data_IF_237564851678
#
_entry.id   IF_237564851678
#
_cell.length_a   1.000
_cell.length_b   1.000
_cell.length_c   1.000
_cell.angle_alpha   90.00
_cell.angle_beta   90.00
_cell.angle_gamma   90.00
#
_symmetry.space_group_name_H-M   'P 1'
#
loop_
_entity.id
_entity.type
_entity.pdbx_description
1 polymer ?
#
# COMPACT_ATOMS: atom_id res chain seq x y z
N UNK A 1 43.60 -2.98 -14.18
CA UNK A 1 42.00 -2.45 -15.13
C UNK A 1 41.40 -4.20 -14.55
N UNK A 2 41.02 -4.38 -13.69
CA UNK A 2 40.15 -5.51 -13.15
C UNK A 2 38.56 -5.51 -14.41
N UNK A 3 38.82 -6.77 -14.83
CA UNK A 3 37.60 -6.94 -16.48
C UNK A 3 36.86 -7.29 -14.79
N UNK A 4 35.70 -6.42 -14.94
CA UNK A 4 34.22 -6.33 -14.27
C UNK A 4 33.43 -7.70 -15.00
N UNK A 5 33.37 -8.65 -14.33
CA UNK A 5 32.57 -9.80 -14.93
C UNK A 5 30.93 -9.16 -15.01
N UNK A 6 29.80 -9.71 -16.27
CA UNK A 6 28.87 -9.14 -16.30
C UNK A 6 27.53 -9.93 -15.16
N UNK A 7 27.02 -8.48 -14.95
CA UNK A 7 25.89 -8.96 -13.62
C UNK A 7 25.29 -10.51 -13.83
N UNK A 8 25.04 -11.15 -14.82
CA UNK A 8 24.80 -12.01 -14.93
C UNK A 8 25.53 -13.52 -14.45
N UNK A 9 26.84 -13.38 -14.70
CA UNK A 9 27.80 -14.37 -14.15
C UNK A 9 27.99 -14.39 -12.77
N UNK A 10 27.66 -12.85 -12.43
CA UNK A 10 27.97 -12.83 -10.61
C UNK A 10 26.84 -13.13 -10.01
N UNK A 11 25.88 -13.28 -10.46
CA UNK A 11 24.53 -13.88 -10.08
C UNK A 11 24.44 -15.60 -9.94
N UNK A 12 25.29 -15.69 -10.46
CA UNK A 12 25.31 -17.49 -10.72
C UNK A 12 26.68 -17.61 -9.81
N UNK A 13 27.36 -16.69 -9.24
CA UNK A 13 28.13 -17.44 -8.23
C UNK A 13 27.66 -18.09 -6.95
N UNK A 14 28.56 -19.04 -6.62
CA UNK A 14 28.76 -19.92 -5.32
C UNK A 14 28.61 -19.04 -4.57
N UNK A 15 29.50 -17.57 -4.65
CA UNK A 15 29.75 -16.55 -3.50
C UNK A 15 28.44 -15.99 -3.25
N UNK A 16 27.43 -16.39 -2.33
CA UNK A 16 26.45 -15.29 -1.82
C UNK A 16 26.98 -13.64 -1.85
N UNK A 17 28.40 -13.23 -1.42
CA UNK A 17 28.80 -11.80 -1.66
C UNK A 17 28.92 -11.37 -2.87
N UNK A 18 28.87 -12.42 -3.95
CA UNK A 18 29.66 -11.55 -5.51
C UNK A 18 28.07 -11.50 -5.81
N UNK A 19 27.09 -12.76 -5.52
CA UNK A 19 25.41 -12.34 -6.63
C UNK A 19 25.52 -11.16 -5.33
N UNK A 20 24.63 -10.93 -4.06
CA UNK A 20 24.50 -9.86 -3.09
C UNK A 20 24.99 -8.37 -4.23
N UNK A 21 26.00 -8.29 -4.46
CA UNK A 21 26.87 -7.22 -5.48
C UNK A 21 26.04 -6.80 -6.62
N UNK A 22 26.12 -7.91 -7.42
CA UNK A 22 25.16 -8.04 -8.49
C UNK A 22 23.80 -7.56 -8.55
N UNK A 23 23.06 -7.51 -7.23
CA UNK A 23 21.80 -7.43 -7.48
C UNK A 23 21.51 -5.77 -6.99
N UNK A 24 22.80 -4.84 -7.27
CA UNK A 24 22.50 -3.46 -6.72
C UNK A 24 22.60 -2.79 -8.46
N UNK A 25 22.91 -3.46 -9.55
CA UNK A 25 23.00 -3.41 -10.76
C UNK A 25 21.46 -4.13 -11.51
N UNK A 26 20.81 -4.94 -10.68
CA UNK A 26 19.85 -5.61 -11.59
C UNK A 26 18.41 -4.88 -11.48
N UNK A 27 18.09 -4.76 -12.63
CA UNK A 27 17.04 -3.64 -13.09
C UNK A 27 15.51 -4.96 -13.48
N UNK A 28 16.03 -6.17 -13.55
CA UNK A 28 14.68 -7.11 -14.57
C UNK A 28 14.00 -7.21 -13.06
N UNK A 29 12.96 -7.24 -12.63
CA UNK A 29 11.85 -7.23 -11.75
C UNK A 29 11.61 -8.73 -11.29
N UNK A 30 11.24 -9.58 -12.93
CA UNK A 30 10.81 -10.87 -12.95
C UNK A 30 12.27 -11.91 -11.99
N UNK A 31 13.74 -11.44 -12.21
CA UNK A 31 15.02 -12.27 -12.00
C UNK A 31 14.78 -11.76 -10.47
N UNK A 32 14.69 -10.25 -10.03
CA UNK A 32 14.70 -10.28 -8.51
C UNK A 32 13.35 -10.74 -8.02
N UNK A 33 12.28 -10.84 -8.51
CA UNK A 33 11.23 -11.60 -7.56
C UNK A 33 11.76 -13.00 -7.32
N UNK A 34 12.71 -13.67 -8.69
CA UNK A 34 13.31 -14.77 -8.24
C UNK A 34 13.85 -15.30 -7.24
N UNK A 35 14.93 -14.26 -7.68
CA UNK A 35 16.08 -14.49 -6.28
C UNK A 35 15.28 -14.45 -5.01
N UNK A 36 14.64 -13.49 -4.52
CA UNK A 36 14.28 -13.18 -3.44
C UNK A 36 12.96 -14.21 -3.27
N UNK A 37 12.50 -15.44 -3.83
CA UNK A 37 12.23 -16.29 -3.61
C UNK A 37 12.86 -17.61 -3.53
N UNK A 38 13.65 -18.05 -4.17
CA UNK A 38 14.14 -19.07 -4.53
C UNK A 38 16.30 -19.22 -3.91
N UNK A 39 16.73 -17.91 -3.93
CA UNK A 39 17.84 -18.43 -3.35
C UNK A 39 18.30 -19.13 -2.47
N UNK A 40 19.56 -19.60 -1.85
CA UNK A 40 19.74 -20.45 -1.32
C UNK A 40 20.41 -19.91 0.48
N UNK A 41 21.00 -18.15 -0.30
CA UNK A 41 21.08 -17.37 0.92
C UNK A 41 20.16 -16.91 1.63
N UNK A 42 19.65 -16.49 2.62
CA UNK A 42 18.91 -15.39 3.12
C UNK A 42 19.26 -14.11 3.16
N UNK A 43 20.26 -13.72 2.48
CA UNK A 43 20.85 -12.71 2.86
C UNK A 43 20.44 -11.89 0.86
N UNK A 44 20.96 -12.51 0.22
CA UNK A 44 20.59 -12.22 -0.85
C UNK A 44 19.18 -12.30 -1.53
N UNK A 45 18.09 -13.19 -0.71
CA UNK A 45 16.96 -13.11 -0.90
C UNK A 45 16.70 -11.46 -0.49
N UNK A 46 17.25 -11.62 0.46
CA UNK A 46 16.22 -9.85 1.77
C UNK A 46 16.37 -8.77 0.55
N UNK A 47 18.26 -9.01 0.35
CA UNK A 47 18.55 -7.85 -0.95
C UNK A 47 18.07 -7.97 -2.16
N UNK A 48 17.75 -9.39 -2.72
CA UNK A 48 16.84 -9.04 -3.84
C UNK A 48 15.68 -8.47 -3.84
N UNK A 49 14.41 -8.63 -2.50
CA UNK A 49 13.51 -8.35 -2.52
C UNK A 49 13.48 -6.77 -2.05
N UNK A 50 14.61 -5.94 -1.57
CA UNK A 50 14.78 -4.62 -1.28
C UNK A 50 14.98 -3.75 -2.20
N UNK A 51 15.63 -4.91 -3.30
CA UNK A 51 16.22 -4.07 -4.78
C UNK A 51 14.96 -3.66 -5.64
N UNK A 52 13.44 -5.43 -5.51
CA UNK A 52 12.81 -5.00 -6.32
C UNK A 52 11.74 -3.88 -5.64
N UNK A 53 11.38 -3.46 -4.28
CA UNK A 53 10.88 -2.51 -3.38
C UNK A 53 11.18 -1.50 -3.67
N UNK A 54 12.15 -0.59 -3.96
CA UNK A 54 12.81 0.65 -4.47
C UNK A 54 12.43 0.67 -5.82
N UNK A 55 12.89 -0.43 -6.68
CA UNK A 55 12.52 -0.18 -8.71
C UNK A 55 10.76 -0.04 -8.21
N UNK A 56 10.24 0.00 -8.22
CA UNK A 56 8.91 -0.17 -7.52
C UNK A 56 8.25 0.98 -6.99
N UNK A 57 9.07 1.49 -6.02
CA UNK A 57 8.94 2.60 -5.48
C UNK A 57 9.18 3.85 -6.19
N UNK A 58 9.80 4.07 -7.46
CA UNK A 58 10.73 4.82 -7.89
C UNK A 58 11.94 5.12 -7.38
N UNK A 59 11.99 4.98 -6.36
CA UNK A 59 13.47 5.24 -5.66
C UNK A 59 14.88 4.83 -5.89
N UNK A 60 15.19 3.94 -7.04
CA UNK A 60 16.18 4.12 -7.81
C UNK A 60 16.24 4.65 -9.50
N UNK A 61 17.51 5.22 -9.36
CA UNK A 61 17.74 5.93 -10.66
C UNK A 61 17.07 4.84 -12.16
N UNK A 62 17.31 3.91 -11.96
CA UNK A 62 16.72 3.06 -13.07
C UNK A 62 16.07 1.91 -12.89
N UNK A 63 14.69 2.77 -12.22
CA UNK A 63 13.15 2.57 -11.87
C UNK A 63 12.53 2.23 -13.31
N UNK A 64 11.99 1.53 -13.30
CA UNK A 64 10.69 1.19 -14.72
C UNK A 64 9.52 2.36 -14.48
N UNK A 65 9.47 2.86 -15.77
CA UNK A 65 8.01 3.95 -16.18
C UNK A 65 7.32 3.47 -14.79
N UNK A 66 6.67 4.65 -14.52
CA UNK A 66 5.39 4.82 -14.02
C UNK A 66 4.43 3.44 -14.27
N UNK A 67 4.00 4.09 -15.39
CA UNK A 67 3.28 3.11 -16.01
C UNK A 67 3.26 1.21 -15.89
N UNK A 68 4.63 0.99 -16.14
CA UNK A 68 5.22 -0.73 -15.55
C UNK A 68 4.86 -1.01 -14.24
N UNK A 69 5.33 0.28 -14.11
CA UNK A 69 4.98 -0.37 -12.36
C UNK A 69 3.62 -0.39 -11.57
N UNK A 70 2.82 -0.08 -12.50
CA UNK A 70 1.46 0.71 -11.65
C UNK A 70 0.88 -0.71 -12.19
N UNK A 71 1.07 -1.51 -13.29
CA UNK A 71 0.64 -2.44 -13.98
C UNK A 71 1.29 -3.84 -13.03
N UNK A 72 2.74 -3.36 -12.64
CA UNK A 72 3.12 -4.88 -11.53
C UNK A 72 2.34 -4.79 -10.32
N UNK A 73 2.02 -3.42 -9.83
CA UNK A 73 1.47 -3.32 -8.82
C UNK A 73 -0.06 -4.08 -8.61
N UNK A 74 -0.93 -3.78 -9.63
CA UNK A 74 -2.15 -4.36 -10.05
C UNK A 74 -1.94 -6.35 -9.92
N UNK A 75 -0.37 -6.68 -10.48
CA UNK A 75 -0.65 -8.14 -10.86
C UNK A 75 -0.36 -8.63 -9.58
N UNK A 76 0.31 -8.31 -8.69
CA UNK A 76 1.24 -8.37 -7.55
C UNK A 76 0.67 -7.80 -6.21
N UNK A 77 -0.25 -8.16 -6.01
CA UNK A 77 -1.54 -8.09 -4.77
C UNK A 77 -0.60 -8.82 -3.03
N UNK A 78 0.61 -8.64 -3.10
CA UNK A 78 1.28 -8.86 -1.97
C UNK A 78 1.45 -7.85 -0.66
N UNK A 79 0.92 -8.18 0.36
CA UNK A 79 0.19 -7.35 0.80
C UNK A 79 1.58 -6.35 1.61
N UNK A 80 2.60 -7.42 1.55
CA UNK A 80 3.73 -6.52 2.46
C UNK A 80 4.71 -5.64 0.93
N UNK A 81 4.05 -6.07 0.29
CA UNK A 81 4.31 -4.64 -0.64
C UNK A 81 3.77 -3.89 -1.67
N UNK A 82 2.57 -4.19 -1.18
CA UNK A 82 1.26 -2.62 -0.89
C UNK A 82 1.93 -2.06 -0.07
N UNK A 83 2.20 -2.47 1.22
CA UNK A 83 2.11 -1.67 2.50
C UNK A 83 3.36 -0.93 2.01
N UNK A 84 4.37 -1.53 1.83
CA UNK A 84 5.97 -0.75 1.33
C UNK A 84 5.29 0.61 0.26
N UNK A 85 4.93 0.06 -0.55
CA UNK A 85 4.66 1.09 -1.45
C UNK A 85 3.66 2.48 -1.48
N UNK A 86 2.74 1.25 -0.38
CA UNK A 86 1.64 3.12 0.28
C UNK A 86 2.54 4.08 0.94
N UNK A 87 3.31 3.36 1.67
CA UNK A 87 4.26 4.50 2.49
C UNK A 87 5.50 5.19 1.76
N UNK A 88 6.19 4.54 0.91
CA UNK A 88 7.45 4.46 -0.11
C UNK A 88 7.46 5.40 -1.37
N UNK A 89 6.07 4.62 -2.09
CA UNK A 89 6.88 5.00 -3.43
C UNK A 89 6.82 7.05 -3.73
N UNK A 90 7.27 7.05 -4.73
CA UNK A 90 7.78 8.15 -4.85
C UNK A 90 6.06 9.17 -5.45
N UNK A 91 5.70 8.56 -6.73
CA UNK A 91 4.52 8.82 -7.10
C UNK A 91 3.44 9.07 -6.43
N UNK A 92 2.22 9.77 -6.11
CA UNK A 92 1.63 9.37 -5.40
C UNK A 92 -0.01 9.00 -6.36
N UNK A 93 0.41 8.66 -7.76
CA UNK A 93 -0.33 7.60 -8.46
C UNK A 93 -0.17 6.07 -7.95
N UNK A 94 1.14 6.01 -8.02
CA UNK A 94 1.10 4.61 -7.37
C UNK A 94 0.73 4.31 -5.44
N UNK A 95 0.84 5.42 -5.09
CA UNK A 95 0.63 5.24 -3.45
C UNK A 95 -1.03 4.63 -3.46
N UNK A 96 -2.05 5.80 -4.71
CA UNK A 96 -3.33 5.62 -4.63
C UNK A 96 -3.87 4.21 -4.92
N UNK A 97 -3.08 3.55 -5.91
CA UNK A 97 -3.28 1.99 -6.34
C UNK A 97 -3.21 1.19 -5.32
N UNK A 98 -1.98 1.27 -4.61
CA UNK A 98 -1.26 0.65 -3.34
C UNK A 98 -2.68 0.62 -2.24
N UNK A 99 -3.31 1.93 -1.77
CA UNK A 99 -4.24 1.91 -0.99
C UNK A 99 -5.31 1.80 -1.50
N UNK A 100 -6.03 1.36 -2.15
CA UNK A 100 -6.96 0.65 -3.16
C UNK A 100 -7.11 -1.01 -2.86
N UNK A 101 -5.83 -1.32 -2.48
CA UNK A 101 -5.45 -2.79 -2.51
C UNK A 101 -5.38 -2.82 -0.88
N UNK A 102 -5.15 -2.15 -0.07
CA UNK A 102 -5.07 -1.45 1.29
C UNK A 102 -6.73 -2.45 2.03
N UNK A 103 -6.37 -3.44 3.14
CA UNK A 103 -7.29 -4.25 3.69
C UNK A 103 -7.44 -3.79 5.52
N UNK A 104 -6.03 -3.08 5.53
CA UNK A 104 -5.99 -3.02 7.42
C UNK A 104 -6.63 -1.83 7.75
N UNK A 105 -7.73 -1.70 8.49
CA UNK A 105 -8.08 -0.19 8.85
C UNK A 105 -7.12 0.37 9.60
N UNK A 106 -6.16 0.03 10.08
CA UNK A 106 -5.09 1.33 11.20
C UNK A 106 -4.79 1.68 9.94
N UNK A 107 -4.14 1.36 9.09
CA UNK A 107 -3.51 2.09 7.81
C UNK A 107 -4.25 3.18 6.91
N UNK A 108 -5.57 2.45 7.04
CA UNK A 108 -6.11 3.21 6.31
C UNK A 108 -6.63 4.88 7.14
N UNK A 109 -6.58 4.51 8.66
CA UNK A 109 -6.86 5.63 9.38
C UNK A 109 -5.81 6.10 9.61
N UNK A 110 -3.99 5.95 9.53
CA UNK A 110 -2.78 6.22 9.29
C UNK A 110 -2.85 7.57 7.87
N UNK A 111 -3.03 6.55 7.22
CA UNK A 111 -3.05 6.79 5.81
C UNK A 111 -4.15 8.51 6.18
N UNK A 112 -5.28 8.48 6.44
CA UNK A 112 -6.35 9.61 6.36
C UNK A 112 -6.23 11.15 7.50
N UNK A 113 -5.03 10.81 8.64
CA UNK A 113 -4.92 11.98 8.94
C UNK A 113 -3.76 12.25 8.99
N UNK A 114 -2.72 11.43 8.49
CA UNK A 114 -0.86 11.79 8.86
C UNK A 114 -0.26 11.88 6.94
N UNK A 115 -0.79 11.08 5.88
CA UNK A 115 -0.19 11.27 4.56
C UNK A 115 0.06 13.11 3.98
N UNK A 116 0.97 13.34 3.93
CA UNK A 116 1.11 14.82 2.86
C UNK A 116 0.21 15.21 1.97
N UNK A 117 -0.16 14.10 1.28
CA UNK A 117 -0.99 14.41 0.34
C UNK A 117 -2.56 14.32 0.63
N UNK A 118 -3.30 15.11 0.19
CA UNK A 118 -4.77 15.23 0.94
C UNK A 118 -5.50 14.47 -0.27
N UNK A 119 -5.45 14.21 -1.16
CA UNK A 119 -5.99 12.82 -2.48
C UNK A 119 -5.96 11.80 -1.57
N UNK A 120 -4.46 11.41 -1.25
CA UNK A 120 -4.65 10.11 -0.19
C UNK A 120 -5.50 10.22 1.03
N UNK A 121 -5.16 11.35 2.01
CA UNK A 121 -5.87 11.71 2.77
C UNK A 121 -7.56 11.47 3.28
N UNK A 122 -8.04 11.50 1.54
CA UNK A 122 -9.72 11.47 1.34
C UNK A 122 -9.48 10.47 0.73
N UNK A 123 -8.64 9.61 0.30
CA UNK A 123 -9.04 8.18 -0.38
C UNK A 123 -9.15 7.66 0.76
N UNK A 124 -7.80 8.03 1.53
CA UNK A 124 -8.35 6.38 2.45
C UNK A 124 -9.33 6.94 3.47
N UNK A 125 -9.96 8.10 3.74
CA UNK A 125 -10.95 8.12 4.63
C UNK A 125 -12.67 7.95 3.81
N UNK A 126 -12.59 7.79 2.60
CA UNK A 126 -13.55 7.17 1.74
C UNK A 126 -13.81 5.41 1.30
N UNK A 127 -12.64 4.78 2.21
CA UNK A 127 -12.49 3.23 2.58
C UNK A 127 -12.88 2.92 3.81
N UNK A 128 -12.94 4.22 5.02
CA UNK A 128 -13.24 3.59 6.48
C UNK A 128 -14.76 3.46 6.36
N UNK A 129 -15.41 2.23 7.00
CA UNK A 129 -16.75 2.19 7.40
C UNK A 129 -17.25 2.07 8.76
N UNK A 130 -15.83 1.74 9.36
CA UNK A 130 -16.38 1.49 11.34
C UNK A 130 -16.49 3.08 11.53
N UNK A 131 -17.36 3.20 12.59
CA UNK A 131 -18.10 4.39 13.09
C UNK A 131 -17.04 4.83 13.87
N UNK A 132 -16.50 4.15 14.98
CA UNK A 132 -15.24 4.13 15.64
C UNK A 132 -14.12 4.98 15.01
N UNK A 133 -14.06 4.29 13.26
CA UNK A 133 -12.50 4.99 13.14
C UNK A 133 -12.62 6.28 12.65
N UNK A 134 -13.64 6.14 12.11
CA UNK A 134 -14.50 7.64 11.36
C UNK A 134 -14.26 8.76 12.78
N UNK A 135 -15.10 8.83 13.76
CA UNK A 135 -15.30 9.64 14.89
C UNK A 135 -13.46 9.77 15.45
N UNK A 136 -12.88 8.34 15.46
CA UNK A 136 -10.93 8.86 15.75
C UNK A 136 -10.60 9.83 14.68
N UNK A 137 -10.59 9.44 12.96
CA UNK A 137 -10.05 10.68 12.07
C UNK A 137 -10.79 11.80 12.19
N UNK A 138 -12.06 11.86 12.70
CA UNK A 138 -12.54 13.15 12.80
C UNK A 138 -11.73 14.02 14.04
N UNK A 139 -11.87 13.22 15.18
CA UNK A 139 -11.02 13.97 16.32
C UNK A 139 -9.58 14.41 16.38
N UNK A 140 -8.70 13.81 15.31
CA UNK A 140 -7.21 13.59 15.36
C UNK A 140 -7.12 14.55 14.15
N UNK A 141 -7.92 15.06 13.44
CA UNK A 141 -8.22 16.33 11.80
C UNK A 141 -8.63 17.18 12.13
N UNK A 142 -9.40 17.65 13.42
CA UNK A 142 -9.86 18.79 13.85
C UNK A 142 -9.26 20.00 13.69
N UNK A 143 -8.07 19.84 14.32
CA UNK A 143 -7.04 20.90 14.21
C UNK A 143 -6.09 21.34 13.34
N UNK A 144 -5.88 20.26 12.22
CA UNK A 144 -4.94 19.76 11.53
C UNK A 144 -5.56 19.73 9.99
N UNK A 145 -6.67 19.52 9.42
CA UNK A 145 -7.21 19.82 8.32
C UNK A 145 -8.80 19.23 8.80
N UNK A 146 -9.20 20.36 8.05
CA UNK A 146 -10.64 20.69 8.21
C UNK A 146 -11.51 19.94 7.09
N UNK A 147 -11.03 19.77 6.07
CA UNK A 147 -11.42 19.07 4.70
C UNK A 147 -11.76 17.58 5.36
N UNK A 148 -10.61 16.79 5.77
CA UNK A 148 -10.63 15.25 6.49
C UNK A 148 -11.46 15.28 7.36
N UNK A 149 -11.85 16.68 8.43
CA UNK A 149 -12.58 16.16 9.85
C UNK A 149 -14.00 16.55 9.06
N UNK A 150 -14.43 17.78 8.46
CA UNK A 150 -15.83 17.87 7.64
C UNK A 150 -16.33 16.34 6.99
N UNK A 151 -15.30 16.00 6.37
CA UNK A 151 -15.93 14.66 5.49
C UNK A 151 -16.18 13.56 6.42
N UNK A 152 -15.15 13.44 7.66
CA UNK A 152 -15.22 11.92 8.12
C UNK A 152 -16.88 12.31 9.32
N UNK A 153 -16.88 13.53 9.78
CA UNK A 153 -18.29 13.52 10.36
C UNK A 153 -19.83 13.61 9.51
N UNK A 154 -19.67 14.11 8.13
CA UNK A 154 -20.34 14.01 7.39
C UNK A 154 -20.62 12.46 6.73
N UNK A 155 -20.01 11.89 6.90
CA UNK A 155 -19.41 10.18 7.06
C UNK A 155 -20.17 9.60 7.79
N UNK A 156 -19.92 9.40 9.09
CA UNK A 156 -20.26 8.90 10.45
C UNK A 156 -21.53 9.56 10.82
N UNK A 157 -22.31 10.88 10.55
CA UNK A 157 -23.71 11.22 10.58
C UNK A 157 -24.66 10.20 9.26
N UNK A 158 -24.18 10.16 7.95
CA UNK A 158 -24.80 9.08 7.02
C UNK A 158 -24.74 7.43 7.78
N UNK A 159 -23.62 7.46 8.38
CA UNK A 159 -24.17 5.63 8.81
C UNK A 159 -24.90 5.62 10.04
N UNK A 160 -24.93 6.71 11.05
CA UNK A 160 -25.69 6.66 12.24
C UNK A 160 -27.11 6.95 11.67
N UNK A 161 -27.62 8.02 10.41
CA UNK A 161 -28.56 7.83 10.41
C UNK A 161 -28.97 6.41 9.58
N UNK A 162 -28.22 6.27 8.48
CA UNK A 162 -28.53 4.63 8.12
C UNK A 162 -28.92 3.55 8.81
N UNK A 163 -27.97 3.50 10.05
CA UNK A 163 -28.62 2.43 11.18
C UNK A 163 -29.70 2.45 11.62
N UNK A 164 -30.40 4.09 12.02
CA UNK A 164 -31.15 4.13 12.95
C UNK A 164 -32.66 3.66 11.65
N UNK A 165 -32.54 4.27 10.79
CA UNK A 165 -33.61 3.68 9.43
C UNK A 165 -33.57 2.37 9.25
N UNK A 166 -32.61 1.91 9.26
CA UNK A 166 -32.57 -0.27 9.12
C UNK A 166 -32.97 -0.62 10.43
N UNK A 167 -32.89 0.03 11.48
CA UNK A 167 -33.41 -0.72 12.86
C UNK A 167 -35.22 -0.18 13.08
N UNK A 168 -35.45 0.82 12.52
CA UNK A 168 -37.22 1.19 12.06
C UNK A 168 -37.87 0.61 11.03
N UNK A 169 -37.18 0.02 10.19
CA UNK A 169 -37.82 -1.04 9.49
C UNK A 169 -37.44 -2.13 9.76
N UNK A 170 -36.71 -2.88 10.21
CA UNK A 170 -36.72 -3.98 11.07
C UNK A 170 -37.41 -3.88 12.16
N UNK A 171 -38.30 -3.06 12.95
CA UNK A 171 -39.26 -3.40 14.04
C UNK A 171 -40.70 -2.98 13.07
N UNK A 172 -40.39 -2.46 11.94
CA UNK A 172 -42.21 -2.50 11.10
C UNK A 172 -42.12 -3.41 10.72
N UNK A 173 -41.15 -4.30 10.10
CA UNK A 173 -41.73 -5.73 9.71
C UNK A 173 -41.83 -6.82 10.60
N UNK A 174 -41.08 -7.00 12.01
CA UNK A 174 -41.34 -7.54 12.90
C UNK A 174 -42.99 -7.14 13.61
N UNK A 175 -43.44 -6.08 13.56
CA UNK A 175 -44.64 -5.52 13.96
C UNK A 175 -45.96 -5.91 13.46
N UNK A 176 -45.52 -5.95 11.70
CA UNK A 176 -46.81 -6.47 10.82
C UNK A 176 -46.69 -7.98 11.19
N UNK A 177 -45.20 -8.79 11.06
CA UNK A 177 -45.16 -10.32 11.23
C UNK A 177 -46.47 -10.92 12.39
N UNK A 178 -46.70 -9.78 13.63
CA UNK A 178 -47.16 -10.37 14.69
C UNK A 178 -48.70 -10.24 14.51
N UNK A 179 -49.29 -8.88 13.68
CA UNK A 179 -50.38 -9.14 13.51
C UNK A 179 -51.05 -10.41 12.40
#
# INVERSE_FOLDING_TARGET
PETRQPASQELESPNPALRHTALERLSDLDQLQTIASEDADSGVRAAALGRYQLLLAGKATDSPPLADRLERLRQDADPQLVDFLLHHAVEPELRLVALEQTTAESTLIEIAVHDPHMDLRLAALERVDEPESLDQIARQSRNRDKRVYRRARERLDALVAEKIRASHIERLCTEMENL
#
